data_IF_631734379772
#
_entry.id   IF_631734379772
#
_cell.length_a   1.000
_cell.length_b   1.000
_cell.length_c   1.000
_cell.angle_alpha   90.00
_cell.angle_beta   90.00
_cell.angle_gamma   90.00
#
_symmetry.space_group_name_H-M   'P 1'
#
loop_
_entity.id
_entity.type
_entity.pdbx_description
1 polymer ?
#
# COMPACT_ATOMS: atom_id res chain seq x y z
N UNK A 1 24.07 9.27 -0.78
CA UNK A 1 22.93 8.52 -0.61
C UNK A 1 22.89 7.62 0.53
N UNK A 2 21.52 7.32 0.87
CA UNK A 2 21.04 6.51 2.08
C UNK A 2 21.59 4.86 1.94
N UNK A 3 22.32 4.71 2.78
CA UNK A 3 22.66 3.32 3.04
C UNK A 3 23.15 2.99 4.40
N UNK A 4 22.23 1.73 4.54
CA UNK A 4 22.46 0.50 5.44
C UNK A 4 23.41 -0.30 5.82
N UNK A 5 24.54 0.34 7.13
CA UNK A 5 25.24 -1.05 6.91
C UNK A 5 24.56 -2.00 8.04
N UNK A 6 24.79 -3.21 7.31
CA UNK A 6 24.27 -4.35 7.46
C UNK A 6 25.79 -5.65 7.62
N UNK A 7 26.93 -5.10 7.70
CA UNK A 7 28.00 -6.06 8.40
C UNK A 7 27.85 -6.83 9.42
N UNK A 8 27.29 -6.19 10.27
CA UNK A 8 26.89 -7.15 11.96
C UNK A 8 25.78 -7.68 11.83
N UNK A 9 24.82 -7.56 10.78
CA UNK A 9 23.62 -8.97 10.56
C UNK A 9 24.18 -10.34 10.16
N UNK A 10 23.76 -11.34 11.13
CA UNK A 10 24.08 -12.92 10.42
C UNK A 10 23.43 -12.90 8.93
N UNK A 11 23.87 -14.01 8.31
CA UNK A 11 23.31 -14.31 6.95
C UNK A 11 22.26 -14.85 7.02
N UNK A 12 21.02 -14.20 6.36
CA UNK A 12 19.70 -14.50 6.13
C UNK A 12 19.45 -15.02 4.43
N UNK A 13 18.53 -15.90 5.17
CA UNK A 13 18.12 -16.75 4.07
C UNK A 13 17.00 -16.07 2.80
N UNK A 14 16.36 -14.93 3.07
CA UNK A 14 15.69 -14.37 2.99
C UNK A 14 15.77 -12.64 2.75
N UNK A 15 16.22 -11.41 2.72
CA UNK A 15 15.36 -10.35 2.63
C UNK A 15 14.88 -9.79 1.69
N UNK A 16 13.57 -9.14 2.00
CA UNK A 16 12.38 -8.33 1.86
C UNK A 16 12.07 -7.26 2.59
N UNK A 17 11.39 -6.62 2.06
CA UNK A 17 10.91 -5.19 2.90
C UNK A 17 9.72 -5.27 2.57
N UNK A 18 8.79 -4.76 3.46
CA UNK A 18 7.25 -4.44 4.19
C UNK A 18 7.57 -2.89 4.83
N UNK A 19 6.36 -2.28 3.51
CA UNK A 19 5.98 -0.97 4.07
C UNK A 19 4.29 -0.68 4.15
N UNK A 20 3.84 -0.03 5.16
CA UNK A 20 2.54 0.05 5.46
C UNK A 20 1.74 1.28 5.47
N UNK A 21 0.43 1.45 5.19
CA UNK A 21 0.08 2.84 5.16
C UNK A 21 -0.01 4.09 5.09
N UNK A 22 1.10 4.02 3.44
CA UNK A 22 1.43 4.99 3.28
C UNK A 22 0.42 6.36 2.88
N UNK A 23 -0.46 6.08 2.62
CA UNK A 23 -1.98 7.00 2.45
C UNK A 23 -1.09 8.49 1.91
N UNK A 24 -1.28 8.24 0.85
CA UNK A 24 -0.50 8.77 0.16
C UNK A 24 -1.62 10.60 -0.67
N UNK A 25 -1.51 11.61 -0.17
CA UNK A 25 -2.48 12.47 -0.27
C UNK A 25 -2.06 13.80 -0.93
N UNK A 26 -3.20 14.55 -1.59
CA UNK A 26 -2.71 15.69 -2.13
C UNK A 26 -2.50 16.71 -1.36
N UNK A 27 -1.76 17.51 -1.81
CA UNK A 27 -1.49 18.59 -0.41
C UNK A 27 -2.84 19.44 -0.67
N UNK A 28 -3.42 19.76 0.76
CA UNK A 28 -4.48 20.31 0.76
C UNK A 28 -4.31 21.78 0.95
N UNK A 29 -3.29 22.45 0.78
CA UNK A 29 -3.17 23.68 1.04
C UNK A 29 -3.37 23.97 2.03
N UNK A 30 -4.07 25.61 2.35
CA UNK A 30 -4.05 26.23 3.63
C UNK A 30 -5.85 25.39 4.16
N UNK A 31 -6.38 24.13 3.61
CA UNK A 31 -7.36 23.82 3.89
C UNK A 31 -7.13 23.06 5.34
N UNK A 32 -8.32 23.00 6.18
CA UNK A 32 -8.55 22.62 7.95
C UNK A 32 -8.01 20.94 7.94
N UNK A 33 -7.36 20.53 8.64
CA UNK A 33 -7.35 18.98 8.49
C UNK A 33 -7.93 18.78 9.70
N UNK A 34 -7.97 17.35 10.18
CA UNK A 34 -8.01 16.49 11.33
C UNK A 34 -6.56 16.07 12.15
N UNK A 35 -5.89 16.43 11.76
CA UNK A 35 -4.12 16.43 12.25
C UNK A 35 -3.28 17.20 11.21
N UNK A 36 -2.46 18.10 11.59
CA UNK A 36 -1.80 19.08 11.11
C UNK A 36 -0.37 18.04 10.05
N UNK A 37 0.27 16.92 11.13
CA UNK A 37 0.98 16.07 10.69
C UNK A 37 0.80 15.41 9.37
N UNK A 38 -1.14 15.41 8.79
CA UNK A 38 -1.10 14.78 7.60
C UNK A 38 -0.21 15.53 6.23
N UNK A 39 -0.29 16.88 6.35
CA UNK A 39 0.48 17.52 5.46
C UNK A 39 1.87 17.00 5.05
N UNK A 40 2.83 16.09 6.16
CA UNK A 40 3.77 15.28 5.37
C UNK A 40 3.76 14.60 5.25
N UNK A 41 2.06 13.54 5.22
CA UNK A 41 2.51 12.06 4.85
C UNK A 41 2.78 11.30 3.58
N UNK A 42 1.96 12.13 2.51
CA UNK A 42 3.01 11.93 1.15
C UNK A 42 4.52 11.99 0.67
N UNK A 43 4.87 12.95 1.38
CA UNK A 43 6.82 13.59 2.07
C UNK A 43 7.38 12.34 2.85
N UNK A 44 6.91 11.69 3.40
CA UNK A 44 7.35 10.30 4.34
C UNK A 44 7.12 9.10 3.75
N UNK A 45 6.11 8.73 2.97
CA UNK A 45 6.19 8.11 2.00
C UNK A 45 7.06 7.76 0.98
N UNK A 46 7.23 9.43 0.46
CA UNK A 46 8.74 9.27 -0.38
C UNK A 46 9.98 8.61 0.16
N UNK A 47 9.88 9.42 1.22
CA UNK A 47 11.55 9.37 2.18
C UNK A 47 11.36 7.54 2.29
N UNK A 48 10.20 6.90 2.96
CA UNK A 48 10.16 5.87 2.79
C UNK A 48 10.54 4.58 1.71
N UNK A 49 9.99 4.97 0.77
CA UNK A 49 10.49 4.38 -0.57
C UNK A 49 11.77 4.55 -1.11
N UNK A 50 12.38 5.84 -0.54
CA UNK A 50 13.61 6.20 -0.90
C UNK A 50 14.67 5.14 0.19
N UNK A 51 14.23 4.51 1.20
CA UNK A 51 14.98 3.93 2.07
C UNK A 51 14.51 2.61 1.66
N UNK A 52 13.32 2.04 1.32
CA UNK A 52 13.16 1.01 0.47
C UNK A 52 13.97 0.69 -0.56
N UNK A 53 14.30 1.25 -1.08
CA UNK A 53 15.11 1.28 -2.35
C UNK A 53 16.79 1.18 -2.28
N UNK A 54 17.41 1.75 -1.26
CA UNK A 54 18.40 1.55 -0.17
C UNK A 54 18.87 0.10 0.17
N UNK A 55 17.93 -0.46 0.63
CA UNK A 55 17.80 -1.72 1.17
C UNK A 55 18.01 -2.77 -0.03
N UNK A 56 17.79 -2.27 -1.05
CA UNK A 56 18.03 -3.43 -2.08
C UNK A 56 17.16 -4.78 -2.45
N UNK A 57 16.19 -5.05 -1.47
CA UNK A 57 15.25 -6.23 -1.16
C UNK A 57 15.18 -6.82 -2.09
N UNK A 58 14.84 -8.15 -1.88
CA UNK A 58 14.45 -9.24 -2.92
C UNK A 58 12.98 -8.73 -3.67
N UNK A 59 11.95 -8.94 -3.05
CA UNK A 59 11.03 -8.49 -3.17
C UNK A 59 10.13 -7.16 -2.28
N UNK A 60 8.85 -6.57 -2.46
CA UNK A 60 8.27 -5.52 -1.50
C UNK A 60 7.10 -6.25 -1.21
N UNK A 61 6.37 -5.99 0.12
CA UNK A 61 5.47 -6.14 0.32
C UNK A 61 4.82 -5.15 0.93
N UNK A 62 3.59 -4.37 0.39
CA UNK A 62 2.75 -3.21 0.90
C UNK A 62 1.63 -3.63 1.20
N UNK A 63 1.29 -3.48 2.25
CA UNK A 63 0.39 -4.31 3.68
C UNK A 63 -1.46 -3.06 3.39
N UNK A 64 -1.38 -2.44 2.19
CA UNK A 64 -2.31 -1.85 2.17
C UNK A 64 -2.42 -0.40 2.72
N UNK A 65 -3.49 0.24 2.19
CA UNK A 65 -3.71 1.80 2.52
C UNK A 65 -2.67 2.67 1.97
N UNK A 66 -2.62 2.53 0.24
CA UNK A 66 -2.04 3.24 -0.74
C UNK A 66 -2.49 4.82 -0.65
N UNK A 67 -3.43 5.15 -0.16
CA UNK A 67 -4.21 6.34 -0.15
C UNK A 67 -4.68 6.95 0.79
N UNK A 68 -5.13 8.27 1.10
CA UNK A 68 -5.98 8.64 2.40
C UNK A 68 -7.14 8.90 2.01
N UNK A 69 -7.50 9.11 0.90
CA UNK A 69 -8.80 9.05 0.10
C UNK A 69 -9.40 7.66 0.03
N UNK A 70 -10.86 8.09 0.44
CA UNK A 70 -11.42 6.52 0.46
C UNK A 70 -11.80 6.34 -1.12
N UNK A 71 -12.19 4.94 -1.74
CA UNK A 71 -13.49 5.07 -2.71
C UNK A 71 -14.50 5.54 -2.37
N UNK A 72 -15.25 6.32 -3.53
CA UNK A 72 -16.05 7.66 -3.54
C UNK A 72 -16.18 8.71 -3.41
N UNK A 73 -14.62 9.10 -2.77
CA UNK A 73 -14.15 10.42 -2.85
C UNK A 73 -13.58 11.11 -4.63
N UNK A 74 -13.85 12.22 -4.50
CA UNK A 74 -13.78 12.69 -5.47
C UNK A 74 -12.14 12.95 -6.18
N UNK A 75 -10.80 12.70 -5.53
CA UNK A 75 -9.68 12.65 -5.64
C UNK A 75 -9.17 11.31 -5.60
N UNK A 76 -10.01 10.33 -5.71
CA UNK A 76 -9.40 8.90 -4.85
C UNK A 76 -8.54 8.34 -6.37
N UNK A 77 -8.88 8.65 -7.34
CA UNK A 77 -8.14 8.09 -8.48
C UNK A 77 -6.91 8.81 -8.89
N UNK A 78 -6.63 9.99 -8.73
CA UNK A 78 -5.27 11.04 -8.92
C UNK A 78 -4.77 10.57 -7.77
N UNK A 79 -5.23 10.68 -6.45
CA UNK A 79 -4.37 10.61 -5.34
C UNK A 79 -3.79 8.74 -5.78
N UNK A 80 -4.63 7.90 -6.29
CA UNK A 80 -3.91 6.50 -6.54
C UNK A 80 -2.47 6.76 -7.47
N UNK A 81 -2.85 7.36 -8.86
CA UNK A 81 -1.94 7.50 -9.68
C UNK A 81 -0.95 8.17 -8.89
N UNK A 82 -1.06 9.09 -8.11
CA UNK A 82 0.06 10.25 -7.75
C UNK A 82 0.93 9.02 -6.74
N UNK A 83 0.20 8.37 -5.63
CA UNK A 83 1.03 7.56 -4.63
C UNK A 83 1.74 6.47 -5.58
N UNK A 84 1.30 5.75 -6.80
CA UNK A 84 2.14 4.68 -7.70
C UNK A 84 3.12 5.84 -8.44
N UNK A 85 3.10 6.46 -8.84
CA UNK A 85 3.93 7.67 -9.44
C UNK A 85 5.26 7.64 -8.23
N UNK A 86 4.95 8.04 -7.24
CA UNK A 86 6.00 8.22 -6.20
C UNK A 86 6.98 6.43 -6.10
N UNK A 87 6.32 5.58 -6.23
CA UNK A 87 6.82 4.26 -6.27
C UNK A 87 7.78 3.83 -7.48
N UNK A 88 7.30 4.53 -8.79
CA UNK A 88 7.69 4.27 -9.80
C UNK A 88 8.70 5.36 -10.12
N UNK A 89 9.10 6.42 -9.47
CA UNK A 89 9.83 7.34 -9.30
C UNK A 89 11.20 6.87 -8.72
N UNK A 90 11.45 5.43 -7.57
CA UNK A 90 12.17 4.86 -7.26
C UNK A 90 12.60 3.92 -8.09
N UNK A 91 11.45 3.25 -8.59
CA UNK A 91 12.02 1.69 -9.97
C UNK A 91 11.39 0.78 -8.91
N UNK A 92 10.52 0.99 -7.97
CA UNK A 92 10.35 -0.01 -7.02
C UNK A 92 9.16 -0.84 -7.64
N UNK A 93 8.08 -0.19 -8.30
CA UNK A 93 6.64 -0.65 -8.20
C UNK A 93 6.54 -2.35 -8.73
N UNK A 94 7.40 -2.53 -10.09
CA UNK A 94 7.24 -3.87 -10.14
C UNK A 94 8.01 -4.63 -9.54
N UNK A 95 8.13 -4.66 -8.78
CA UNK A 95 8.66 -5.44 -7.41
C UNK A 95 7.99 -5.46 -6.06
N UNK A 96 6.94 -4.70 -5.95
CA UNK A 96 5.69 -4.66 -5.22
C UNK A 96 5.12 -5.90 -5.28
N UNK A 97 4.45 -7.07 -4.04
CA UNK A 97 3.06 -7.39 -3.82
C UNK A 97 2.06 -6.40 -3.08
N UNK A 98 1.12 -5.91 -3.25
CA UNK A 98 -0.37 -5.06 -2.94
C UNK A 98 -0.90 -5.84 -2.05
N UNK A 99 -1.02 -5.43 -1.17
CA UNK A 99 -2.39 -6.14 0.03
C UNK A 99 -3.33 -4.89 -0.28
N UNK A 100 -4.32 -5.01 -0.47
CA UNK A 100 -5.61 -4.02 -0.29
C UNK A 100 -5.57 -3.80 1.23
N UNK A 101 -5.94 -2.32 1.22
CA UNK A 101 -6.36 -1.94 2.57
C UNK A 101 -7.79 -1.17 2.21
N UNK A 102 -8.66 -1.17 3.84
CA UNK A 102 -9.75 -0.02 4.02
C UNK A 102 -10.15 0.92 2.77
N UNK A 103 -8.89 2.05 2.70
CA UNK A 103 -9.13 3.29 2.02
C UNK A 103 -8.58 2.85 0.89
N UNK A 104 -8.37 1.34 0.70
CA UNK A 104 -7.91 0.78 -1.22
C UNK A 104 -9.20 0.57 -2.06
N UNK A 105 -9.88 -0.17 -1.14
CA UNK A 105 -11.28 -0.86 -1.64
C UNK A 105 -12.31 -0.90 -0.82
N UNK A 106 -12.51 -0.37 0.33
CA UNK A 106 -13.74 -0.21 1.60
C UNK A 106 -13.17 -1.36 2.31
N UNK A 107 -14.06 -0.96 3.31
CA UNK A 107 -13.95 -2.38 4.72
C UNK A 107 -14.46 -3.55 4.62
N UNK A 108 -14.63 -4.13 5.06
CA UNK A 108 -15.46 -5.46 5.58
C UNK A 108 -16.70 -4.56 6.31
N UNK A 109 -18.18 -5.14 6.14
CA UNK A 109 -19.44 -4.69 7.03
C UNK A 109 -19.36 -4.27 8.27
N UNK A 110 -18.79 -3.08 9.14
CA UNK A 110 -18.42 -2.56 10.19
C UNK A 110 -18.63 -1.32 10.76
N UNK A 111 -20.30 -0.68 11.34
CA UNK A 111 -20.65 0.45 11.71
C UNK A 111 -19.85 1.33 11.89
N UNK A 112 -18.82 0.94 12.31
CA UNK A 112 -17.60 1.51 13.24
C UNK A 112 -16.56 2.19 12.83
N UNK A 113 -16.02 1.35 11.42
CA UNK A 113 -15.33 1.61 10.83
C UNK A 113 -15.44 3.40 9.52
N UNK A 114 -14.34 4.39 8.79
CA UNK A 114 -14.61 5.29 8.67
C UNK A 114 -15.08 5.03 6.88
N UNK A 115 -14.30 4.09 6.45
CA UNK A 115 -14.77 3.78 5.03
C UNK A 115 -16.17 3.12 4.59
N UNK A 116 -16.26 3.81 3.72
CA UNK A 116 -17.77 2.44 3.05
C UNK A 116 -17.23 1.01 2.86
N UNK A 117 -18.32 0.18 2.97
CA UNK A 117 -18.24 -1.41 2.52
C UNK A 117 -17.33 -1.15 1.31
N UNK A 118 -16.72 -2.03 1.21
CA UNK A 118 -16.02 -3.10 -0.02
C UNK A 118 -17.28 -3.46 -1.10
N UNK A 119 -17.37 -2.93 -2.43
CA UNK A 119 -18.09 -3.50 -3.51
C UNK A 119 -17.02 -4.00 -4.34
N UNK A 120 -17.71 -4.95 -5.37
CA UNK A 120 -17.39 -5.55 -6.35
C UNK A 120 -16.72 -4.50 -7.09
N UNK A 121 -17.09 -3.19 -7.73
CA UNK A 121 -16.50 -2.64 -8.47
C UNK A 121 -15.19 -1.64 -7.74
N UNK A 122 -15.38 -1.67 -6.41
CA UNK A 122 -13.82 -1.19 -6.36
C UNK A 122 -13.25 -2.59 -6.31
N UNK A 123 -13.38 -3.76 -5.85
CA UNK A 123 -12.75 -4.67 -6.60
C UNK A 123 -12.45 -4.97 -7.35
N UNK A 124 -12.88 -4.69 -9.04
CA UNK A 124 -12.32 -5.46 -10.08
C UNK A 124 -11.36 -3.68 -10.51
N UNK A 125 -12.15 -2.30 -10.36
CA UNK A 125 -11.04 -0.95 -10.01
C UNK A 125 -9.20 -2.11 -9.47
N UNK A 126 -9.49 -2.41 -8.25
CA UNK A 126 -8.04 -2.82 -7.77
C UNK A 126 -7.46 -3.75 -8.83
N UNK A 127 -8.12 -5.28 -9.16
CA UNK A 127 -7.84 -6.31 -9.66
C UNK A 127 -6.88 -5.70 -11.28
N UNK A 128 -7.94 -4.66 -11.90
CA UNK A 128 -7.32 -4.38 -12.90
C UNK A 128 -5.70 -3.54 -12.86
N UNK A 129 -5.57 -2.58 -11.44
CA UNK A 129 -4.44 -1.95 -11.39
C UNK A 129 -3.49 -2.34 -10.76
N UNK A 130 -3.84 -3.18 -9.40
CA UNK A 130 -2.48 -4.15 -9.35
C UNK A 130 -2.61 -5.26 -9.17
N UNK A 131 -3.35 -6.09 -9.98
CA UNK A 131 -3.82 -7.50 -10.23
C UNK A 131 -4.39 -7.90 -9.04
N UNK A 132 -5.04 -9.67 -8.85
CA UNK A 132 -5.72 -9.82 -8.07
C UNK A 132 -5.45 -9.42 -6.10
N UNK A 133 -6.55 -8.92 -5.61
CA UNK A 133 -6.22 -9.29 -4.35
C UNK A 133 -5.99 -10.07 -3.31
N UNK A 134 -5.70 -11.18 -3.69
CA UNK A 134 -5.63 -12.48 -2.90
C UNK A 134 -3.88 -12.63 -3.96
N UNK A 135 -3.04 -13.74 -3.55
CA UNK A 135 -2.01 -14.44 -4.67
C UNK A 135 -1.31 -15.07 -3.50
N UNK A 136 -0.32 -16.23 -3.84
CA UNK A 136 0.61 -16.58 -3.03
C UNK A 136 1.49 -17.13 -4.28
N UNK A 137 3.07 -17.17 -3.67
CA UNK A 137 4.49 -17.18 -4.42
C UNK A 137 5.20 -18.07 -2.96
N UNK A 138 6.86 -18.73 -3.84
CA UNK A 138 7.78 -18.62 -3.20
C UNK A 138 8.24 -18.16 -3.39
N UNK A 139 9.30 -17.97 -2.30
CA UNK A 139 10.82 -16.88 -2.46
C UNK A 139 11.46 -17.66 -1.44
N UNK A 140 13.11 -18.31 -1.69
CA UNK A 140 14.03 -18.41 -0.52
C UNK A 140 13.48 -19.49 0.42
N UNK A 141 12.60 -20.61 -0.47
CA UNK A 141 12.44 -21.57 0.58
C UNK A 141 10.98 -21.57 1.27
N UNK A 142 10.64 -19.79 0.71
CA UNK A 142 9.54 -20.03 1.86
C UNK A 142 8.21 -19.68 0.65
N UNK A 143 6.84 -19.91 1.52
CA UNK A 143 5.67 -19.58 0.61
C UNK A 143 5.03 -18.34 1.35
N UNK A 144 4.38 -17.73 0.61
CA UNK A 144 3.93 -16.64 1.02
C UNK A 144 2.69 -16.35 0.12
N UNK A 145 1.76 -15.83 1.04
CA UNK A 145 0.29 -15.63 0.92
C UNK A 145 -0.27 -13.96 1.32
N UNK A 146 -0.86 -14.25 0.54
CA UNK A 146 -1.73 -12.00 0.58
C UNK A 146 -3.14 -12.51 0.30
N UNK A 147 -3.67 -12.11 1.52
CA UNK A 147 -4.98 -12.36 1.96
C UNK A 147 -5.43 -10.91 1.94
N UNK A 148 -6.83 -10.65 1.14
CA UNK A 148 -7.68 -9.66 1.41
C UNK A 148 -8.88 -9.46 2.72
N UNK A 149 -8.66 -8.77 3.97
CA UNK A 149 -9.56 -9.12 5.10
C UNK A 149 -10.86 -8.00 5.00
N UNK A 150 -10.75 -7.31 3.47
CA UNK A 150 -11.72 -6.01 3.63
C UNK A 150 -12.99 -7.14 2.96
N UNK A 151 -12.46 -7.62 2.28
CA UNK A 151 -13.50 -8.81 1.82
C UNK A 151 -14.52 -9.98 3.24
N UNK A 152 -13.97 -9.98 4.16
CA UNK A 152 -13.92 -10.81 5.19
C UNK A 152 -15.95 -10.50 5.54
N UNK A 153 -16.32 -11.47 5.79
CA UNK A 153 -17.99 -11.22 5.99
C UNK A 153 -18.82 -10.46 4.70
N UNK A 154 -18.45 -10.44 3.78
CA UNK A 154 -19.15 -10.08 2.34
C UNK A 154 -20.07 -10.28 2.00
N UNK A 155 -19.43 -11.57 1.33
CA UNK A 155 -19.81 -12.42 0.34
C UNK A 155 -19.73 -12.25 -0.79
N UNK A 156 -18.58 -11.74 -0.96
CA UNK A 156 -17.92 -11.26 -2.49
C UNK A 156 -16.96 -12.48 -2.55
N UNK A 157 -16.65 -12.71 -3.72
CA UNK A 157 -15.33 -13.13 -4.45
C UNK A 157 -14.14 -13.01 -3.84
N UNK A 158 -13.45 -13.77 -3.63
CA UNK A 158 -11.77 -14.20 -3.56
C UNK A 158 -11.40 -14.87 -5.07
#
# INVERSE_FOLDING_TARGET
>A
MLRFDRTLLPPAQLEFAVIADTHYMIDPGDAPLEFESRRRQSQRALVAWKMVAALEPAFIVHLGDLVQESPGSSDFERCRREALAQIDAVGLRRHCHFVAGNHDVGDKPDPTMPTEDVTDAALEKWHNLLGPSWSSWNAGGLHFVILNSQILNTGLEA
#
